data_IF_314421822944
#
_entry.id   IF_314421822944
#
_cell.length_a   1.000
_cell.length_b   1.000
_cell.length_c   1.000
_cell.angle_alpha   90.00
_cell.angle_beta   90.00
_cell.angle_gamma   90.00
#
_symmetry.space_group_name_H-M   'P 1'
#
loop_
_entity.id
_entity.type
_entity.pdbx_description
1 polymer ?
#
# COMPACT_ATOMS: atom_id res chain seq x y z
N UNK A 1 -12.39 -21.64 3.73
CA UNK A 1 -12.79 -23.19 4.07
C UNK A 1 -12.79 -24.08 2.60
N UNK A 2 -13.83 -24.00 1.70
CA UNK A 2 -14.03 -24.43 0.72
C UNK A 2 -12.89 -24.44 -0.13
N UNK A 3 -12.18 -23.49 -0.92
CA UNK A 3 -10.84 -23.28 -1.29
C UNK A 3 -10.01 -24.27 -0.56
N UNK A 4 -9.96 -24.22 0.81
CA UNK A 4 -8.90 -25.02 1.08
C UNK A 4 -9.10 -26.60 0.68
N UNK A 5 -10.66 -27.20 1.15
CA UNK A 5 -10.62 -28.34 0.49
C UNK A 5 -10.56 -28.82 -0.89
N UNK A 6 -10.63 -28.15 -1.50
CA UNK A 6 -10.79 -27.85 -2.80
C UNK A 6 -9.09 -28.09 -3.34
N UNK A 7 -8.60 -27.70 -2.82
CA UNK A 7 -6.83 -27.55 -2.91
C UNK A 7 -6.64 -28.91 -2.36
N UNK A 8 -6.89 -29.28 -1.20
CA UNK A 8 -6.48 -30.50 -0.64
C UNK A 8 -7.19 -32.05 -1.63
N UNK A 9 -8.81 -31.88 -1.79
CA UNK A 9 -8.96 -33.00 -3.09
C UNK A 9 -8.07 -32.89 -4.00
N UNK A 10 -7.61 -31.85 -4.49
CA UNK A 10 -7.07 -31.68 -6.05
C UNK A 10 -5.64 -32.14 -5.90
N UNK A 11 -4.71 -32.46 -4.26
CA UNK A 11 -3.73 -33.11 -4.22
C UNK A 11 -3.55 -34.08 -3.42
N UNK A 12 -4.55 -35.07 -2.82
CA UNK A 12 -4.57 -36.12 -2.48
C UNK A 12 -2.89 -36.80 -2.59
N UNK A 13 -2.74 -37.07 -1.07
CA UNK A 13 -1.31 -37.69 -0.64
C UNK A 13 -0.23 -36.97 -1.34
N UNK A 14 -0.51 -35.52 -1.88
CA UNK A 14 0.84 -34.54 -1.99
C UNK A 14 0.97 -33.51 -0.70
N UNK A 15 1.79 -32.78 -0.84
CA UNK A 15 2.05 -31.63 0.07
C UNK A 15 1.64 -30.50 -1.32
N UNK A 16 0.58 -29.63 -0.84
CA UNK A 16 0.69 -28.15 -1.57
C UNK A 16 1.16 -26.94 -0.48
N UNK A 17 1.82 -26.09 -1.26
CA UNK A 17 2.10 -24.42 -0.56
C UNK A 17 0.81 -23.50 -0.81
N UNK A 18 0.23 -23.04 -0.29
CA UNK A 18 -0.62 -22.16 -0.26
C UNK A 18 -0.65 -20.75 0.10
N UNK A 19 -0.30 -19.64 -0.72
CA UNK A 19 0.40 -18.27 -0.05
C UNK A 19 -0.97 -17.51 0.07
N UNK A 20 -1.48 -17.10 1.09
CA UNK A 20 -2.06 -15.91 1.21
C UNK A 20 -1.91 -14.98 2.16
N UNK A 21 -3.12 -13.76 2.52
CA UNK A 21 -2.56 -12.63 3.82
C UNK A 21 -2.40 -12.95 4.99
N UNK A 22 -2.24 -12.72 5.83
CA UNK A 22 -2.25 -12.61 7.18
C UNK A 22 -3.63 -12.76 7.90
N UNK A 23 -4.49 -11.48 7.72
CA UNK A 23 -6.06 -11.70 7.94
C UNK A 23 -6.79 -13.06 7.70
N UNK A 24 -6.70 -13.49 6.27
CA UNK A 24 -7.18 -14.57 5.56
C UNK A 24 -6.59 -16.22 6.25
N UNK A 25 -5.69 -15.95 6.49
CA UNK A 25 -4.58 -17.49 7.20
C UNK A 25 -5.42 -17.29 8.24
N UNK A 26 -5.62 -16.52 9.35
CA UNK A 26 -6.05 -16.07 10.16
C UNK A 26 -7.32 -16.51 10.57
N UNK A 27 -8.26 -16.40 9.59
CA UNK A 27 -9.75 -16.43 9.97
C UNK A 27 -9.87 -18.25 9.16
N UNK A 28 -9.19 -18.53 8.20
CA UNK A 28 -8.95 -20.10 8.12
C UNK A 28 -8.80 -21.12 8.98
N UNK A 29 -7.25 -20.31 10.18
CA UNK A 29 -6.92 -21.26 11.47
C UNK A 29 -7.93 -21.10 12.32
N UNK A 30 -8.59 -19.72 12.22
CA UNK A 30 -9.61 -19.40 13.62
C UNK A 30 -10.94 -20.67 12.95
N UNK A 31 -11.25 -20.55 12.03
CA UNK A 31 -12.71 -21.80 11.57
C UNK A 31 -12.20 -23.33 11.75
N UNK A 32 -10.78 -23.48 11.19
CA UNK A 32 -10.73 -24.78 11.90
C UNK A 32 -10.74 -24.96 12.83
N UNK A 33 -10.18 -23.91 13.83
CA UNK A 33 -10.04 -24.46 15.72
C UNK A 33 -11.40 -24.27 16.59
N UNK A 34 -12.69 -24.49 15.57
CA UNK A 34 -13.62 -23.69 15.98
C UNK A 34 -14.12 -22.61 16.80
N UNK A 35 -13.15 -21.35 16.49
CA UNK A 35 -13.14 -20.26 17.35
C UNK A 35 -14.50 -19.00 16.65
N UNK A 36 -15.11 -18.91 17.42
CA UNK A 36 -16.09 -17.86 17.12
C UNK A 36 -15.30 -16.61 16.39
N UNK A 37 -16.03 -15.65 15.46
CA UNK A 37 -15.99 -14.94 14.66
C UNK A 37 -15.68 -13.39 15.95
N UNK A 38 -16.55 -13.68 17.05
CA UNK A 38 -16.43 -12.63 18.17
C UNK A 38 -15.28 -12.84 18.61
N UNK A 39 -14.69 -13.62 18.77
CA UNK A 39 -13.32 -13.78 19.60
C UNK A 39 -11.79 -13.88 18.73
N UNK A 40 -12.31 -13.62 17.38
CA UNK A 40 -11.30 -13.65 16.68
C UNK A 40 -10.22 -12.24 17.08
N UNK A 41 -10.72 -11.46 17.58
CA UNK A 41 -9.84 -10.33 17.99
C UNK A 41 -9.11 -10.83 18.74
N UNK A 42 -9.10 -12.15 19.65
CA UNK A 42 -8.21 -12.40 20.66
C UNK A 42 -7.31 -13.21 19.89
N UNK A 43 -7.16 -13.96 18.65
CA UNK A 43 -6.64 -14.77 18.18
C UNK A 43 -5.07 -14.24 17.49
N UNK A 44 -3.89 -14.50 17.85
CA UNK A 44 -2.87 -13.96 17.32
C UNK A 44 -3.06 -13.87 15.89
N UNK A 45 -2.55 -12.93 15.35
CA UNK A 45 -1.47 -12.64 14.15
C UNK A 45 -0.79 -13.04 13.85
N UNK A 46 -0.50 -13.53 12.94
CA UNK A 46 0.72 -14.75 12.27
C UNK A 46 2.08 -13.84 12.31
N UNK A 47 3.24 -13.83 12.32
CA UNK A 47 4.53 -13.18 11.64
C UNK A 47 4.00 -13.39 10.51
N UNK A 48 4.95 -12.01 9.78
CA UNK A 48 5.24 -12.04 8.48
C UNK A 48 5.93 -13.57 8.12
N UNK A 49 5.67 -14.20 6.92
CA UNK A 49 6.21 -15.27 6.55
C UNK A 49 5.65 -16.45 6.86
N UNK A 50 5.24 -16.60 7.98
CA UNK A 50 5.33 -17.61 9.00
C UNK A 50 4.70 -18.80 8.23
N UNK A 51 5.15 -19.89 8.78
CA UNK A 51 4.27 -21.00 8.04
C UNK A 51 3.31 -22.00 9.30
N UNK A 52 2.47 -22.50 8.48
CA UNK A 52 1.81 -22.50 9.29
C UNK A 52 1.15 -24.01 8.33
N UNK A 53 1.10 -25.36 9.30
CA UNK A 53 1.35 -26.59 8.76
C UNK A 53 -0.32 -27.39 8.81
N UNK A 54 -1.13 -27.73 7.68
CA UNK A 54 -2.31 -28.78 7.96
C UNK A 54 -2.14 -29.95 7.22
N UNK A 55 -3.05 -30.74 8.25
CA UNK A 55 -3.34 -31.93 7.53
C UNK A 55 -4.68 -32.68 7.30
N UNK A 56 -4.77 -32.97 5.72
CA UNK A 56 -6.09 -32.86 5.38
C UNK A 56 -6.41 -34.16 5.03
N UNK A 57 -7.44 -35.06 5.56
CA UNK A 57 -7.66 -36.44 4.97
C UNK A 57 -8.67 -36.17 5.01
N UNK A 58 -9.58 -37.09 3.64
CA UNK A 58 -10.85 -36.42 3.38
C UNK A 58 -11.33 -35.65 3.42
N UNK A 59 -12.53 -35.13 3.76
CA UNK A 59 -13.61 -33.49 4.78
C UNK A 59 -12.27 -33.17 5.29
N UNK A 60 -12.03 -33.81 6.52
CA UNK A 60 -11.05 -33.31 7.46
C UNK A 60 -10.04 -32.75 7.72
N UNK A 61 -9.65 -31.51 7.98
CA UNK A 61 -8.71 -30.48 7.72
C UNK A 61 -8.10 -30.18 9.41
N UNK A 62 -7.36 -30.40 9.77
CA UNK A 62 -6.23 -30.50 11.43
C UNK A 62 -5.31 -29.24 10.45
N UNK A 63 -5.22 -28.25 11.79
CA UNK A 63 -3.43 -27.76 12.03
C UNK A 63 -2.80 -28.35 12.94
N UNK A 64 -1.85 -28.96 12.06
CA UNK A 64 -0.80 -29.32 12.82
C UNK A 64 0.16 -28.56 14.03
N UNK A 65 0.29 -27.89 12.97
CA UNK A 65 0.73 -26.82 13.96
C UNK A 65 0.68 -24.90 13.07
N UNK A 66 1.01 -23.98 13.72
CA UNK A 66 0.76 -22.79 12.80
C UNK A 66 2.19 -21.49 13.40
N UNK A 67 1.59 -20.56 12.52
CA UNK A 67 2.73 -19.36 13.10
C UNK A 67 4.35 -19.46 13.29
N UNK A 68 4.77 -20.89 12.61
CA UNK A 68 5.97 -20.99 12.82
C UNK A 68 6.83 -19.88 11.89
N UNK A 69 7.74 -19.45 12.45
CA UNK A 69 8.44 -18.50 12.01
C UNK A 69 10.27 -18.41 12.58
N UNK A 70 10.33 -19.64 12.29
CA UNK A 70 11.36 -20.04 13.15
C UNK A 70 12.82 -19.78 12.06
N UNK A 71 12.73 -19.93 11.15
CA UNK A 71 13.72 -19.13 9.53
C UNK A 71 13.61 -17.91 9.77
N UNK A 72 13.01 -16.84 10.24
CA UNK A 72 13.47 -15.72 10.52
C UNK A 72 14.49 -15.57 11.62
N UNK A 73 15.27 -15.02 11.35
CA UNK A 73 16.53 -14.77 12.83
C UNK A 73 16.64 -13.11 13.24
N UNK A 74 16.25 -12.35 12.62
CA UNK A 74 15.93 -11.22 12.77
C UNK A 74 14.55 -10.74 13.39
N UNK A 75 14.91 -10.55 15.12
CA UNK A 75 13.41 -10.22 15.62
C UNK A 75 12.46 -9.30 15.05
N UNK A 76 13.04 -8.06 14.12
CA UNK A 76 11.98 -7.49 13.63
C UNK A 76 11.38 -7.83 12.83
N UNK A 77 11.18 -8.80 11.87
CA UNK A 77 10.58 -9.68 10.89
C UNK A 77 9.54 -10.49 12.22
N UNK A 78 9.37 -11.02 12.73
CA UNK A 78 9.09 -12.17 13.41
C UNK A 78 8.08 -11.17 14.50
N UNK A 79 7.87 -10.24 14.72
CA UNK A 79 7.32 -9.71 15.40
C UNK A 79 5.84 -9.35 14.38
N UNK A 80 4.86 -9.57 14.93
CA UNK A 80 3.45 -9.66 14.02
C UNK A 80 3.15 -7.86 13.79
N UNK A 81 3.12 -7.45 12.70
CA UNK A 81 2.67 -6.37 12.60
C UNK A 81 1.14 -5.58 13.02
N UNK A 82 1.66 -5.50 14.21
CA UNK A 82 0.56 -4.55 15.30
C UNK A 82 0.80 -3.53 14.90
N UNK A 83 -0.24 -2.66 14.12
CA UNK A 83 -0.31 -0.91 13.69
C UNK A 83 0.61 -0.15 15.07
N UNK A 84 0.45 -0.53 15.90
CA UNK A 84 1.27 0.52 17.37
C UNK A 84 3.04 0.18 17.36
N UNK A 85 3.56 -0.95 16.70
CA UNK A 85 5.01 -1.07 16.89
C UNK A 85 5.54 -1.78 15.87
N UNK A 86 5.78 -0.47 14.68
CA UNK A 86 6.80 -1.38 13.74
C UNK A 86 7.96 -1.33 14.51
N UNK A 87 8.90 -2.54 13.99
CA UNK A 87 10.24 -3.02 14.67
C UNK A 87 11.31 -2.47 13.77
N UNK A 88 10.91 -1.63 12.62
CA UNK A 88 11.70 -1.30 11.90
C UNK A 88 11.92 -0.11 11.38
N UNK A 89 11.47 0.87 12.64
CA UNK A 89 11.38 1.66 12.96
C UNK A 89 10.61 3.26 11.42
N UNK A 90 9.78 2.23 11.08
CA UNK A 90 8.79 3.17 10.08
C UNK A 90 7.76 3.98 10.92
N UNK A 91 7.22 5.04 10.64
CA UNK A 91 6.49 5.48 11.08
C UNK A 91 5.14 4.94 10.92
N UNK A 92 3.74 5.07 11.79
CA UNK A 92 2.73 4.82 11.44
C UNK A 92 1.90 5.10 10.02
N UNK A 93 1.32 4.11 9.61
CA UNK A 93 0.48 4.88 8.00
C UNK A 93 -0.24 5.88 8.18
N UNK A 94 -0.44 6.56 7.22
CA UNK A 94 -1.45 7.73 7.30
C UNK A 94 -2.55 6.95 6.98
N UNK A 95 -3.91 8.25 7.67
CA UNK A 95 -5.31 8.09 7.45
C UNK A 95 -5.34 8.99 6.17
N UNK A 96 -6.07 9.20 5.31
CA UNK A 96 -6.52 9.58 3.98
C UNK A 96 -7.85 9.62 4.21
N UNK A 97 -8.37 11.18 3.91
CA UNK A 97 -9.44 11.94 3.70
C UNK A 97 -9.33 13.14 2.64
N UNK A 98 -10.37 13.40 2.08
CA UNK A 98 -10.62 14.18 1.17
C UNK A 98 -10.56 15.43 1.92
N UNK A 99 -9.77 16.80 1.48
CA UNK A 99 -8.89 18.11 2.21
C UNK A 99 -10.44 18.51 2.09
N UNK A 100 -11.15 19.19 2.95
CA UNK A 100 -12.28 19.88 3.02
C UNK A 100 -11.94 21.70 2.41
N UNK A 101 -12.58 22.29 1.74
CA UNK A 101 -12.84 23.32 0.80
C UNK A 101 -11.93 24.51 1.64
N UNK A 102 -12.15 24.40 3.31
CA UNK A 102 -11.97 25.61 3.64
C UNK A 102 -10.24 25.11 4.18
N UNK A 103 -9.72 23.91 4.00
CA UNK A 103 -8.57 24.11 4.23
C UNK A 103 -7.85 23.89 3.23
N UNK A 104 -8.35 24.22 2.05
CA UNK A 104 -7.25 24.33 0.61
C UNK A 104 -6.10 25.04 0.36
N UNK A 105 -5.71 26.00 1.51
CA UNK A 105 -4.78 26.82 1.55
C UNK A 105 -3.95 25.84 1.92
N UNK A 106 -3.84 24.85 2.82
CA UNK A 106 -2.99 24.44 3.43
C UNK A 106 -1.61 23.26 2.74
N UNK A 107 -2.30 22.80 1.82
CA UNK A 107 -1.03 21.95 1.00
C UNK A 107 -0.15 22.99 0.39
N UNK A 108 -0.40 24.27 0.25
CA UNK A 108 0.19 25.34 -0.51
C UNK A 108 1.23 25.33 0.38
N UNK A 109 1.08 25.95 1.70
CA UNK A 109 2.34 26.53 2.60
C UNK A 109 2.98 25.60 3.24
N UNK A 110 2.69 23.99 2.60
CA UNK A 110 3.51 23.15 2.58
C UNK A 110 4.64 22.83 1.52
N UNK A 111 4.20 23.35 0.42
CA UNK A 111 4.61 23.04 -1.11
C UNK A 111 6.43 23.59 -1.13
N UNK A 112 6.79 24.66 -0.40
CA UNK A 112 7.73 25.53 -0.49
C UNK A 112 8.04 25.39 -1.96
N UNK A 113 7.44 24.84 -2.70
CA UNK A 113 8.44 25.11 -4.48
C UNK A 113 7.04 24.94 -5.22
N UNK A 114 6.15 23.97 -5.02
CA UNK A 114 5.03 23.28 -6.10
C UNK A 114 3.76 24.07 -6.12
N UNK A 115 3.49 24.69 -7.44
CA UNK A 115 2.36 25.51 -7.15
C UNK A 115 0.95 25.36 -6.49
N UNK A 116 0.30 25.72 -6.73
CA UNK A 116 -0.85 25.62 -6.05
C UNK A 116 -1.86 24.78 -6.88
N UNK A 117 -2.32 23.49 -6.13
CA UNK A 117 -3.48 22.95 -7.33
C UNK A 117 -4.40 23.87 -7.73
N UNK A 118 -5.06 23.05 -8.78
CA UNK A 118 -5.51 24.13 -9.89
C UNK A 118 -6.91 24.12 -8.86
N UNK A 119 -7.51 25.31 -9.04
CA UNK A 119 -8.98 25.27 -8.53
C UNK A 119 -10.10 24.31 -8.89
N UNK A 120 -10.32 24.06 -7.83
CA UNK A 120 -11.64 23.04 -7.98
C UNK A 120 -10.51 21.37 -8.22
N UNK A 121 -9.94 21.39 -8.04
CA UNK A 121 -9.30 20.01 -8.04
C UNK A 121 -9.17 19.28 -6.80
N UNK A 122 -9.49 17.78 -7.19
CA UNK A 122 -9.25 17.18 -5.72
C UNK A 122 -8.15 16.75 -5.00
N UNK A 123 -8.21 17.28 -3.59
CA UNK A 123 -6.91 16.98 -3.20
C UNK A 123 -7.15 15.80 -1.92
N UNK A 124 -6.44 15.16 -1.29
CA UNK A 124 -5.94 13.93 -0.58
C UNK A 124 -5.62 14.44 0.01
N UNK A 125 -5.74 14.80 1.47
CA UNK A 125 -4.75 15.09 2.45
C UNK A 125 -4.54 13.42 3.57
N UNK A 126 -3.55 13.40 3.96
CA UNK A 126 -2.75 12.61 4.78
C UNK A 126 -2.76 13.21 6.03
N UNK A 127 -3.33 12.22 7.37
CA UNK A 127 -3.05 12.38 8.45
C UNK A 127 -3.05 11.68 9.69
N UNK A 128 -1.83 11.72 10.65
CA UNK A 128 -1.41 11.33 11.53
C UNK A 128 -2.44 11.64 12.26
N UNK A 129 -2.69 11.05 13.75
CA UNK A 129 -3.65 11.09 14.84
C UNK A 129 -4.86 12.49 14.56
N UNK A 130 -5.14 12.57 14.01
CA UNK A 130 -5.89 14.08 13.44
C UNK A 130 -5.00 15.41 12.58
N UNK A 131 -3.24 15.27 12.51
CA UNK A 131 -2.32 16.12 12.49
C UNK A 131 -2.69 16.18 11.09
N UNK A 132 -3.03 17.14 9.67
CA UNK A 132 -2.24 16.49 8.88
C UNK A 132 -1.16 16.72 8.65
N UNK A 133 -0.10 16.07 8.24
CA UNK A 133 1.15 15.76 7.41
C UNK A 133 1.40 15.96 6.10
N UNK A 134 0.53 15.37 5.22
CA UNK A 134 1.15 15.80 3.81
C UNK A 134 -0.14 15.87 3.25
N UNK A 135 -0.53 16.15 1.59
CA UNK A 135 -1.52 16.05 0.42
C UNK A 135 -1.14 15.90 -1.20
N UNK A 136 -1.81 15.31 -1.50
CA UNK A 136 -1.73 14.87 -2.74
C UNK A 136 -3.03 15.41 -3.91
N UNK A 137 -2.64 16.17 -4.78
CA UNK A 137 -3.95 16.68 -5.57
C UNK A 137 -3.88 15.97 -6.77
N UNK A 138 -4.65 15.85 -7.64
CA UNK A 138 -4.81 15.36 -8.60
C UNK A 138 -5.86 16.50 -9.82
N UNK A 139 -5.23 16.47 -10.93
CA UNK A 139 -5.73 16.72 -12.24
C UNK A 139 -6.60 15.50 -13.49
N UNK A 140 -7.39 15.12 -13.36
CA UNK A 140 -8.47 14.20 -13.90
C UNK A 140 -8.43 14.41 -15.55
N UNK A 141 -8.06 16.02 -15.98
CA UNK A 141 -8.11 16.10 -17.14
C UNK A 141 -6.73 16.02 -18.02
N UNK A 142 -6.07 16.70 -17.27
CA UNK A 142 -4.98 17.21 -17.73
C UNK A 142 -3.86 15.80 -18.26
N UNK A 143 -3.38 15.82 -19.47
CA UNK A 143 -3.19 15.09 -20.41
C UNK A 143 -3.61 13.32 -20.33
N UNK A 144 -4.85 13.34 -19.91
CA UNK A 144 -5.85 12.02 -19.90
C UNK A 144 -5.69 11.70 -21.22
N UNK A 145 -5.76 12.05 -22.14
CA UNK A 145 -5.78 11.65 -23.42
C UNK A 145 -4.43 10.35 -23.82
N UNK A 146 -3.27 10.61 -23.28
CA UNK A 146 -2.28 10.23 -22.77
C UNK A 146 -1.81 9.18 -22.59
N UNK A 147 -3.15 8.64 -21.80
CA UNK A 147 -2.61 7.90 -20.23
C UNK A 147 -2.43 7.94 -18.96
N UNK A 148 -2.52 9.29 -19.04
CA UNK A 148 -1.51 9.67 -17.75
C UNK A 148 -2.18 10.34 -17.07
N UNK A 149 -1.78 9.83 -15.59
CA UNK A 149 -2.49 10.91 -14.46
C UNK A 149 -1.96 11.86 -13.96
N UNK A 150 -2.31 13.19 -13.70
CA UNK A 150 -1.04 14.14 -13.40
C UNK A 150 -1.53 14.83 -12.08
N UNK A 151 -0.62 14.88 -11.40
CA UNK A 151 -0.36 15.11 -10.17
C UNK A 151 0.39 16.41 -9.92
N UNK A 152 -0.21 17.68 -9.79
CA UNK A 152 -0.08 19.31 -9.57
C UNK A 152 0.61 19.20 -8.91
N UNK A 153 0.19 18.30 -7.18
CA UNK A 153 0.60 18.92 -6.07
C UNK A 153 1.10 17.59 -5.21
N UNK A 154 2.15 17.06 -5.13
CA UNK A 154 2.49 16.50 -3.61
C UNK A 154 3.54 17.09 -2.72
N UNK A 155 2.76 17.33 -1.46
CA UNK A 155 3.63 18.05 -0.17
C UNK A 155 3.33 17.08 1.35
N UNK A 156 4.78 17.25 1.67
CA UNK A 156 4.93 16.71 3.17
C UNK A 156 5.07 17.75 3.95
N UNK A 157 4.64 18.17 5.12
CA UNK A 157 5.15 19.31 5.98
C UNK A 157 6.09 19.07 6.57
N UNK A 158 6.58 19.98 7.07
CA UNK A 158 8.34 19.86 7.16
C UNK A 158 8.79 19.12 7.92
N UNK A 159 8.04 19.40 9.32
CA UNK A 159 7.93 18.42 10.22
C UNK A 159 8.21 16.67 9.95
N UNK A 160 7.70 16.43 9.21
CA UNK A 160 7.00 15.54 8.39
C UNK A 160 7.63 14.35 7.59
N UNK A 161 9.41 15.77 6.91
CA UNK A 161 9.70 15.04 6.01
C UNK A 161 10.61 14.12 6.15
N UNK A 162 11.13 13.21 5.07
CA UNK A 162 12.18 12.05 5.59
C UNK A 162 11.64 10.91 6.59
N UNK A 163 10.42 10.75 6.79
CA UNK A 163 9.59 9.78 7.72
C UNK A 163 8.78 8.71 6.34
N UNK A 164 9.00 8.53 5.24
CA UNK A 164 8.48 7.92 4.08
C UNK A 164 7.25 7.92 4.02
N UNK A 165 6.26 9.74 4.63
CA UNK A 165 5.03 9.99 3.92
C UNK A 165 5.30 10.38 2.18
N UNK A 166 5.88 10.93 2.01
CA UNK A 166 5.79 11.11 0.32
C UNK A 166 5.41 10.04 -0.21
N UNK A 167 6.25 8.59 -0.34
CA UNK A 167 5.57 7.41 -0.93
C UNK A 167 4.55 7.43 -0.62
N UNK A 168 3.54 7.51 0.58
CA UNK A 168 2.26 7.17 0.55
C UNK A 168 1.66 8.12 -0.04
N UNK A 169 1.96 9.12 0.05
CA UNK A 169 1.05 10.15 -1.36
C UNK A 169 0.91 9.86 -2.77
N UNK A 170 2.38 9.09 -3.09
CA UNK A 170 2.35 8.68 -4.42
C UNK A 170 1.57 7.47 -4.67
N UNK A 171 1.68 6.56 -3.89
CA UNK A 171 0.69 5.37 -3.60
C UNK A 171 -1.07 5.77 -3.67
N UNK A 172 -1.19 6.83 -3.16
CA UNK A 172 -2.54 7.58 -3.25
C UNK A 172 -2.76 7.47 -4.62
N UNK A 173 -1.99 8.00 -4.95
CA UNK A 173 -2.14 8.65 -6.63
C UNK A 173 -2.25 7.79 -7.33
N UNK A 174 -1.27 6.17 -7.24
CA UNK A 174 -1.75 5.02 -7.95
C UNK A 174 -3.13 4.55 -7.79
N UNK A 175 -3.45 4.48 -6.59
CA UNK A 175 -4.70 3.92 -6.65
C UNK A 175 -6.07 4.88 -7.30
N UNK A 176 -5.53 6.16 -7.03
CA UNK A 176 -6.59 7.11 -7.85
C UNK A 176 -6.56 6.88 -9.22
N UNK A 177 -5.54 6.82 -10.04
CA UNK A 177 -5.52 6.67 -11.73
C UNK A 177 -5.49 5.17 -12.18
N UNK A 178 -4.91 4.37 -11.38
CA UNK A 178 -5.10 3.03 -12.25
C UNK A 178 -6.32 2.48 -12.18
N UNK A 179 -7.23 2.61 -11.69
CA UNK A 179 -8.61 2.11 -12.36
C UNK A 179 -9.36 3.18 -13.26
N UNK A 180 -8.75 4.16 -13.42
CA UNK A 180 -9.11 4.57 -14.51
C UNK A 180 -8.45 4.59 -16.01
N UNK A 181 -7.54 3.82 -15.98
CA UNK A 181 -7.02 2.85 -16.68
C UNK A 181 -5.71 4.19 -17.30
N UNK A 182 -5.65 4.46 -16.16
CA UNK A 182 -4.08 5.00 -16.77
C UNK A 182 -2.84 4.52 -16.15
N UNK A 183 -1.98 4.40 -16.94
CA UNK A 183 -0.86 3.21 -16.77
C UNK A 183 1.03 4.24 -16.54
N UNK A 184 0.48 5.58 -16.75
CA UNK A 184 1.18 6.74 -16.21
C UNK A 184 1.32 7.76 -15.04
N UNK A 185 1.78 7.68 -13.94
CA UNK A 185 1.61 9.03 -13.56
C UNK A 185 2.54 10.51 -13.85
N UNK A 186 2.25 11.34 -14.11
CA UNK A 186 3.24 13.01 -14.44
C UNK A 186 2.99 13.69 -13.53
N UNK A 187 4.07 14.35 -13.26
CA UNK A 187 4.00 16.00 -12.10
C UNK A 187 4.89 16.68 -13.20
N UNK A 188 5.06 18.21 -12.52
CA UNK A 188 6.09 19.17 -12.71
C UNK A 188 7.41 18.85 -12.49
N UNK A 189 8.28 19.31 -13.43
CA UNK A 189 9.61 19.21 -13.02
C UNK A 189 9.93 19.34 -11.61
N UNK A 190 10.66 19.06 -10.43
CA UNK A 190 11.09 18.91 -9.21
C UNK A 190 12.22 20.43 -9.33
N UNK A 191 11.78 21.66 -8.28
CA UNK A 191 12.30 22.37 -8.43
C UNK A 191 13.50 22.31 -7.74
N UNK A 192 13.41 21.21 -6.92
CA UNK A 192 14.82 21.32 -5.74
C UNK A 192 15.67 19.62 -6.32
N UNK A 193 16.75 19.85 -6.33
CA UNK A 193 17.40 18.71 -5.92
C UNK A 193 17.36 17.34 -5.27
N UNK A 194 16.52 17.84 -4.10
CA UNK A 194 15.69 16.95 -2.81
C UNK A 194 14.87 16.56 -3.44
N UNK A 195 13.80 17.20 -4.05
CA UNK A 195 12.83 16.99 -4.80
C UNK A 195 12.95 15.45 -5.72
N UNK A 196 14.18 16.64 -6.55
CA UNK A 196 14.18 15.30 -7.82
C UNK A 196 14.57 14.04 -7.52
N UNK A 197 15.72 13.98 -6.29
CA UNK A 197 16.39 12.95 -5.40
C UNK A 197 15.04 11.48 -5.13
N UNK A 198 14.38 12.15 -4.41
CA UNK A 198 13.31 12.02 -4.14
C UNK A 198 12.08 11.15 -4.88
N UNK A 199 12.09 11.92 -6.02
CA UNK A 199 11.19 11.35 -6.96
C UNK A 199 11.86 10.37 -7.65
N UNK A 200 13.65 10.04 -7.95
CA UNK A 200 13.94 9.45 -8.66
C UNK A 200 13.85 8.32 -7.87
N UNK A 201 14.29 8.05 -6.76
CA UNK A 201 14.13 6.84 -5.82
C UNK A 201 12.93 6.33 -6.04
N UNK A 202 11.75 6.73 -6.19
CA UNK A 202 10.19 6.08 -6.43
C UNK A 202 9.84 5.62 -8.01
N UNK A 203 10.96 6.47 -8.78
CA UNK A 203 10.84 5.34 -10.12
C UNK A 203 10.61 6.57 -11.02
N UNK A 204 10.36 7.98 -10.90
CA UNK A 204 10.40 8.80 -11.56
C UNK A 204 11.44 9.36 -12.33
N UNK A 205 11.20 9.46 -13.32
CA UNK A 205 12.14 10.65 -14.61
C UNK A 205 11.78 11.32 -15.48
N UNK A 206 12.63 12.15 -15.73
CA UNK A 206 11.92 13.07 -17.21
C UNK A 206 11.64 12.67 -18.42
N UNK A 207 10.62 13.30 -18.39
CA UNK A 207 9.95 12.95 -19.49
C UNK A 207 10.25 13.17 -20.99
N UNK A 208 10.16 12.46 -21.97
CA UNK A 208 11.09 12.94 -22.84
C UNK A 208 10.14 14.23 -23.94
N UNK A 209 8.76 14.40 -23.75
CA UNK A 209 7.82 15.33 -24.22
C UNK A 209 7.78 16.37 -23.56
N UNK A 210 8.31 16.64 -22.34
CA UNK A 210 8.13 18.35 -22.01
C UNK A 210 8.98 18.12 -20.43
N UNK A 211 8.83 19.27 -20.04
CA UNK A 211 9.18 19.87 -19.09
C UNK A 211 8.12 19.03 -17.42
N UNK A 212 8.19 18.01 -17.42
CA UNK A 212 7.36 17.25 -16.79
C UNK A 212 8.08 16.04 -15.98
N UNK A 213 7.80 14.91 -15.35
CA UNK A 213 8.32 14.02 -14.88
C UNK A 213 7.38 12.87 -14.67
N UNK A 214 7.52 11.91 -15.19
CA UNK A 214 7.49 10.36 -15.01
C UNK A 214 7.11 8.94 -14.95
N UNK A 215 6.28 8.22 -14.22
CA UNK A 215 6.53 6.80 -13.90
C UNK A 215 5.81 6.05 -14.13
N UNK A 216 5.88 5.36 -14.80
CA UNK A 216 4.80 3.87 -15.34
C UNK A 216 4.39 3.47 -13.58
N UNK A 217 2.89 2.99 -13.91
CA UNK A 217 2.09 2.98 -12.91
C UNK A 217 1.37 1.40 -13.56
N UNK A 218 1.35 1.17 -14.99
CA UNK A 218 0.49 0.56 -15.24
C UNK A 218 1.11 -1.52 -14.70
N UNK A 219 0.20 -2.15 -14.97
CA UNK A 219 0.61 -3.54 -14.29
C UNK A 219 1.31 -4.10 -15.56
N UNK A 220 2.08 -5.21 -15.55
CA UNK A 220 3.38 -5.71 -15.87
C UNK A 220 2.94 -6.84 -16.55
N UNK A 221 2.39 -6.74 -17.85
CA UNK A 221 2.14 -7.98 -18.63
C UNK A 221 2.23 -9.31 -18.78
N UNK A 222 3.51 -9.23 -18.33
CA UNK A 222 3.93 -10.77 -17.87
C UNK A 222 3.23 -11.24 -16.74
N UNK A 223 2.85 -10.40 -15.85
CA UNK A 223 2.20 -10.68 -14.47
C UNK A 223 1.12 -11.03 -14.66
N UNK A 224 -0.04 -10.71 -15.57
CA UNK A 224 -0.93 -11.14 -16.57
C UNK A 224 -1.52 -12.44 -17.01
N UNK A 225 -0.80 -13.23 -17.63
CA UNK A 225 -0.50 -14.12 -18.08
C UNK A 225 -1.51 -14.69 -18.93
N UNK A 226 -1.22 -13.14 -20.10
CA UNK A 226 -1.78 -12.82 -21.25
C UNK A 226 -0.86 -13.14 -22.57
#
# INVERSE_FOLDING_TARGET
LAAVRDIAAANDGKTAAVFSHGCAIRLLLAALQGIPLEELGKTPTGSNTAVSLLRAEGARIQVVWRDDASHLTDPAFTQGCTVKQRANGLEPGLYFRPLAREQAEFPAAWAGTSGAPPAGAPVLAGYLDGTPVGAVAFDDGRESERGCGWIPLLAVAEPWRRRGYGVQLIGQAVMHYRPMGRDRLRLPTPETEAAAGFYREFGFSPAADGPAWEKFIGYDPEFLGT
#
